data_IF_506560524511
#
_entry.id   IF_506560524511
#
_cell.length_a   1.000
_cell.length_b   1.000
_cell.length_c   1.000
_cell.angle_alpha   90.00
_cell.angle_beta   90.00
_cell.angle_gamma   90.00
#
_symmetry.space_group_name_H-M   'P 1'
#
loop_
_entity.id
_entity.type
_entity.pdbx_description
1 polymer ?
#
# COMPACT_ATOMS: atom_id res chain seq x y z
N UNK A 1 11.63 22.14 -6.20
CA UNK A 1 11.03 21.26 -5.17
C UNK A 1 10.45 19.60 -5.58
N UNK A 2 9.02 19.79 -6.90
CA UNK A 2 8.61 18.30 -6.87
C UNK A 2 8.63 17.26 -7.79
N UNK A 3 10.44 17.96 -8.88
CA UNK A 3 10.65 16.80 -9.44
C UNK A 3 11.72 15.84 -8.41
N UNK A 4 12.80 16.75 -8.18
CA UNK A 4 13.67 15.98 -7.19
C UNK A 4 13.58 16.03 -6.27
N UNK A 5 13.04 16.74 -4.80
CA UNK A 5 12.68 16.41 -4.07
C UNK A 5 11.54 15.17 -3.91
N UNK A 6 10.45 14.55 -4.87
CA UNK A 6 9.69 13.68 -4.72
C UNK A 6 10.06 12.64 -4.76
N UNK A 7 11.26 12.10 -5.62
CA UNK A 7 11.77 11.52 -6.09
C UNK A 7 13.34 10.96 -5.00
N UNK A 8 13.42 11.77 -4.05
CA UNK A 8 14.57 11.36 -2.82
C UNK A 8 13.56 10.83 -1.74
N UNK A 9 12.52 11.74 -1.67
CA UNK A 9 11.29 11.17 -0.51
C UNK A 9 10.80 9.97 -0.84
N UNK A 10 10.51 9.51 -1.86
CA UNK A 10 10.24 8.00 -2.55
C UNK A 10 11.38 7.15 -2.48
N UNK A 11 12.52 8.24 -2.58
CA UNK A 11 13.49 7.10 -2.47
C UNK A 11 14.44 6.69 -1.27
N UNK A 12 14.05 7.22 -0.16
CA UNK A 12 14.52 7.61 1.12
C UNK A 12 13.25 6.70 1.88
N UNK A 13 12.30 7.09 1.52
CA UNK A 13 10.91 5.92 2.20
C UNK A 13 10.76 4.53 1.69
N UNK A 14 11.19 4.46 0.55
CA UNK A 14 11.23 3.23 -0.15
C UNK A 14 12.43 1.94 0.62
N UNK A 15 13.77 3.05 1.10
CA UNK A 15 14.79 2.14 1.24
C UNK A 15 14.42 2.10 2.95
N UNK A 16 14.01 2.70 3.74
CA UNK A 16 13.62 2.92 5.05
C UNK A 16 12.85 1.25 5.10
N UNK A 17 11.17 1.73 4.36
CA UNK A 17 10.23 0.36 4.30
C UNK A 17 10.82 -1.13 4.19
N UNK A 18 12.41 -1.44 3.27
CA UNK A 18 13.22 -2.52 2.66
C UNK A 18 13.78 -3.23 4.12
N UNK A 19 14.80 -2.12 4.49
CA UNK A 19 15.31 -2.33 5.61
C UNK A 19 14.52 -2.99 6.77
N UNK A 20 13.62 -2.04 7.11
CA UNK A 20 12.53 -2.75 8.41
C UNK A 20 12.24 -4.17 8.30
N UNK A 21 11.53 -3.94 6.88
CA UNK A 21 10.80 -5.34 6.38
C UNK A 21 12.09 -6.48 6.69
N UNK A 22 13.49 -6.31 6.01
CA UNK A 22 14.34 -7.38 6.20
C UNK A 22 14.58 -8.14 7.85
N UNK A 23 14.78 -7.21 8.34
CA UNK A 23 15.09 -6.81 9.98
C UNK A 23 14.03 -7.89 10.95
N UNK A 24 12.46 -7.39 10.21
CA UNK A 24 11.43 -7.74 10.77
C UNK A 24 11.02 -9.68 10.49
N UNK A 25 11.81 -9.26 8.93
CA UNK A 25 11.16 -10.94 8.49
C UNK A 25 11.32 -12.11 8.89
N UNK A 26 12.69 -12.29 9.48
CA UNK A 26 13.11 -13.60 10.14
C UNK A 26 12.24 -13.66 11.02
N UNK A 27 11.66 -12.52 12.54
CA UNK A 27 11.07 -12.98 13.66
C UNK A 27 9.44 -13.15 13.10
N UNK A 28 9.57 -12.47 12.08
CA UNK A 28 7.73 -12.59 11.61
C UNK A 28 7.37 -13.60 11.30
N UNK A 29 8.73 -14.59 10.67
CA UNK A 29 7.95 -16.16 10.07
C UNK A 29 8.58 -16.89 11.06
N UNK A 30 8.91 -16.75 12.11
CA UNK A 30 8.99 -17.51 13.02
C UNK A 30 7.97 -17.58 14.34
N UNK A 31 7.38 -16.56 14.37
CA UNK A 31 6.34 -15.89 15.03
C UNK A 31 5.11 -16.77 14.46
N UNK A 32 4.89 -17.13 12.91
CA UNK A 32 3.97 -17.56 12.22
C UNK A 32 3.96 -18.90 12.15
N UNK A 33 4.88 -19.47 13.02
CA UNK A 33 5.37 -20.88 13.59
C UNK A 33 5.84 -21.41 12.06
N UNK A 34 6.58 -21.27 11.51
CA UNK A 34 7.72 -21.30 10.26
C UNK A 34 9.14 -21.79 11.23
N UNK A 35 9.72 -23.26 11.32
CA UNK A 35 10.59 -23.60 11.42
C UNK A 35 11.65 -22.91 11.16
N UNK A 36 12.62 -22.81 12.14
CA UNK A 36 13.78 -21.91 12.38
C UNK A 36 15.11 -22.11 10.80
N UNK A 37 14.96 -23.43 10.32
CA UNK A 37 15.43 -23.63 8.90
C UNK A 37 14.73 -22.60 7.81
N UNK A 38 13.53 -22.67 7.30
CA UNK A 38 12.48 -21.80 6.68
C UNK A 38 12.34 -20.42 6.78
N UNK A 39 12.78 -19.96 8.48
CA UNK A 39 12.53 -18.77 8.47
C UNK A 39 13.72 -17.22 7.97
N UNK A 40 15.01 -17.96 7.19
CA UNK A 40 16.16 -17.56 6.49
C UNK A 40 15.20 -16.60 5.22
N UNK A 41 14.29 -17.28 4.92
CA UNK A 41 13.21 -17.17 3.55
C UNK A 41 12.62 -15.74 3.55
N UNK A 42 12.44 -15.59 5.14
CA UNK A 42 11.45 -14.20 5.64
C UNK A 42 12.72 -12.85 5.00
N UNK A 43 13.94 -13.05 5.07
CA UNK A 43 14.95 -11.99 4.65
C UNK A 43 15.03 -11.78 3.42
N UNK A 44 14.69 -12.57 2.29
CA UNK A 44 14.53 -12.58 0.73
C UNK A 44 13.41 -12.03 0.23
N UNK A 45 12.16 -12.77 0.62
CA UNK A 45 10.84 -12.40 0.50
C UNK A 45 10.82 -10.62 0.34
N UNK A 46 10.89 -9.84 1.18
CA UNK A 46 10.31 -8.83 1.05
C UNK A 46 11.42 -7.80 -0.48
N UNK A 47 12.86 -8.30 -0.28
CA UNK A 47 13.65 -8.03 -1.62
C UNK A 47 12.83 -8.41 -2.83
N UNK A 48 12.22 -9.62 -2.84
CA UNK A 48 11.63 -10.24 -4.01
C UNK A 48 10.71 -9.21 -4.39
N UNK A 49 9.49 -9.19 -3.46
CA UNK A 49 8.15 -8.41 -3.73
C UNK A 49 8.51 -7.20 -4.12
N UNK A 50 9.85 -6.18 -3.30
CA UNK A 50 9.95 -5.09 -3.65
C UNK A 50 10.89 -5.19 -5.27
N UNK A 51 11.73 -6.26 -5.63
CA UNK A 51 12.33 -6.58 -7.41
C UNK A 51 10.85 -6.34 -8.08
N UNK A 52 10.09 -7.60 -8.19
CA UNK A 52 9.03 -7.54 -8.72
C UNK A 52 8.09 -6.77 -9.15
N UNK A 53 7.54 -5.88 -8.02
CA UNK A 53 6.97 -4.21 -8.00
C UNK A 53 7.77 -3.63 -8.40
N UNK A 54 8.88 -3.57 -8.82
CA UNK A 54 9.70 -2.43 -9.75
C UNK A 54 9.36 -2.88 -10.72
N UNK A 55 9.80 -4.11 -11.59
CA UNK A 55 9.15 -4.81 -12.55
C UNK A 55 7.83 -4.32 -13.10
N UNK A 56 6.77 -4.61 -12.43
CA UNK A 56 5.65 -4.58 -12.36
C UNK A 56 5.37 -2.36 -12.78
N UNK A 57 6.26 -1.85 -12.45
CA UNK A 57 5.96 -0.17 -12.08
C UNK A 57 6.36 -0.10 -14.06
N UNK A 58 7.40 -0.95 -14.17
CA UNK A 58 7.89 -0.31 -15.70
C UNK A 58 7.54 -0.92 -16.70
N UNK A 59 6.37 -1.76 -16.26
CA UNK A 59 5.29 -2.66 -17.23
C UNK A 59 4.26 -1.23 -17.36
N UNK A 60 3.92 -0.90 -16.02
CA UNK A 60 2.39 0.00 -16.08
C UNK A 60 2.96 1.30 -16.86
N UNK A 61 4.54 1.64 -16.51
CA UNK A 61 4.81 2.92 -17.14
C UNK A 61 4.81 3.14 -18.68
N UNK A 62 4.86 1.59 -19.45
CA UNK A 62 4.44 1.32 -20.72
C UNK A 62 4.08 1.16 -21.37
N UNK A 63 2.58 1.01 -20.34
CA UNK A 63 1.30 0.89 -20.73
C UNK A 63 0.04 1.92 -20.28
N UNK A 64 0.78 2.96 -20.26
CA UNK A 64 -0.12 4.40 -19.51
C UNK A 64 0.12 5.13 -21.35
N UNK A 65 -1.69 4.78 -21.44
CA UNK A 65 -1.92 5.71 -22.89
C UNK A 65 -3.27 5.80 -22.64
N UNK A 66 -3.14 7.46 -23.29
CA UNK A 66 -4.63 8.49 -23.14
C UNK A 66 -5.62 7.72 -24.54
N UNK A 67 -6.74 6.82 -24.54
CA UNK A 67 -7.36 7.05 -25.10
C UNK A 67 -7.92 7.95 -26.42
N UNK A 68 -8.67 7.82 -27.04
CA UNK A 68 -9.12 8.59 -28.14
C UNK A 68 -10.41 9.63 -27.23
N UNK A 69 -10.46 9.96 -27.28
CA UNK A 69 -11.35 11.08 -26.74
C UNK A 69 -11.55 11.60 -25.41
N UNK A 70 -10.43 10.71 -24.63
CA UNK A 70 -10.26 10.95 -23.49
C UNK A 70 -9.56 12.59 -22.62
N UNK A 71 -10.41 13.11 -22.09
CA UNK A 71 -10.08 14.68 -21.86
C UNK A 71 -9.53 14.91 -20.48
N UNK A 72 -9.06 13.40 -19.78
CA UNK A 72 -8.61 13.79 -18.92
C UNK A 72 -6.83 12.77 -18.61
N UNK A 73 -6.00 13.52 -18.29
CA UNK A 73 -4.78 12.35 -18.42
C UNK A 73 -4.59 11.77 -16.78
N UNK A 74 -5.01 12.59 -15.75
CA UNK A 74 -5.17 11.45 -14.85
C UNK A 74 -5.53 10.21 -15.10
N UNK A 75 -6.93 9.67 -15.94
CA UNK A 75 -7.64 8.34 -15.91
C UNK A 75 -6.62 7.66 -16.75
N UNK A 76 -5.24 7.98 -17.50
CA UNK A 76 -4.82 7.25 -18.27
C UNK A 76 -3.70 6.44 -17.05
N UNK A 77 -3.10 7.85 -16.00
CA UNK A 77 -2.34 7.69 -15.30
C UNK A 77 -2.56 6.57 -14.29
N UNK A 78 -3.85 6.86 -13.80
CA UNK A 78 -4.80 5.38 -12.69
C UNK A 78 -4.86 4.42 -13.57
N UNK A 79 -5.10 4.25 -14.30
CA UNK A 79 -4.64 2.89 -15.42
C UNK A 79 -4.12 2.34 -15.24
N UNK A 80 -2.66 2.99 -15.53
CA UNK A 80 -1.50 2.50 -15.70
C UNK A 80 -0.74 1.91 -14.08
N UNK A 81 -1.21 3.07 -13.63
CA UNK A 81 -0.72 2.11 -11.56
C UNK A 81 -1.72 1.61 -11.66
N UNK A 82 -3.21 1.17 -11.94
CA UNK A 82 -4.02 0.01 -11.26
C UNK A 82 -3.17 -1.70 -12.31
N UNK A 83 -2.58 -1.65 -13.31
CA UNK A 83 -2.00 -2.36 -14.42
C UNK A 83 -0.99 -2.70 -13.41
N UNK A 84 0.30 -2.11 -12.94
CA UNK A 84 1.05 -2.14 -12.42
C UNK A 84 0.86 -3.00 -10.82
N UNK A 85 -0.38 -2.18 -10.26
CA UNK A 85 -0.72 -3.01 -8.95
C UNK A 85 -1.56 -4.53 -8.49
N UNK A 86 -1.96 -4.90 -10.33
CA UNK A 86 -2.35 -6.26 -10.70
C UNK A 86 -0.94 -7.57 -10.79
N UNK A 87 -0.20 -6.57 -11.70
CA UNK A 87 1.29 -7.63 -11.82
C UNK A 87 1.66 -7.77 -10.94
N UNK A 88 2.11 -6.44 -9.72
CA UNK A 88 2.77 -6.81 -8.34
C UNK A 88 2.16 -7.66 -7.78
N UNK A 89 0.81 -7.84 -7.47
CA UNK A 89 0.22 -8.96 -6.56
C UNK A 89 -0.12 -9.96 -6.84
N UNK A 90 0.25 -10.37 -8.46
CA UNK A 90 0.47 -11.94 -9.05
C UNK A 90 1.78 -11.73 -8.59
N UNK A 91 2.84 -10.76 -8.73
CA UNK A 91 4.16 -11.57 -8.65
C UNK A 91 4.06 -11.70 -7.10
N UNK A 92 3.88 -10.85 -5.96
CA UNK A 92 3.37 -11.42 -5.09
C UNK A 92 3.00 -12.74 -4.50
N UNK A 93 1.90 -12.97 -5.31
CA UNK A 93 1.00 -14.67 -4.78
C UNK A 93 2.36 -15.63 -5.50
N UNK A 94 2.75 -15.48 -6.55
CA UNK A 94 3.70 -16.00 -7.25
C UNK A 94 4.98 -16.39 -6.26
N UNK A 95 5.66 -15.29 -5.63
CA UNK A 95 6.92 -15.34 -4.69
C UNK A 95 6.07 -16.10 -3.32
N UNK A 96 4.86 -15.69 -2.61
CA UNK A 96 4.33 -16.17 -1.65
C UNK A 96 3.90 -17.81 -1.51
N UNK A 97 3.19 -18.06 -2.88
CA UNK A 97 3.04 -19.85 -2.61
C UNK A 97 3.96 -20.39 -3.51
N UNK A 98 4.93 -19.94 -3.72
CA UNK A 98 6.29 -20.46 -5.07
C UNK A 98 7.57 -20.67 -3.70
N UNK A 99 7.51 -19.41 -3.41
CA UNK A 99 8.98 -19.64 -2.53
C UNK A 99 9.18 -19.27 -1.06
N UNK A 100 7.88 -19.13 -0.62
CA UNK A 100 7.73 -19.15 0.94
C UNK A 100 7.31 -20.28 1.06
N UNK A 101 5.85 -20.93 0.28
CA UNK A 101 5.53 -22.40 0.25
C UNK A 101 4.62 -22.53 1.40
N UNK A 102 3.62 -24.09 1.42
CA UNK A 102 2.81 -24.71 2.39
C UNK A 102 4.01 -25.51 3.22
N UNK A 103 4.85 -25.31 3.85
CA UNK A 103 5.59 -26.29 4.94
C UNK A 103 4.46 -27.14 5.56
N UNK A 104 3.61 -27.72 5.36
CA UNK A 104 3.01 -29.02 5.97
C UNK A 104 1.84 -28.31 6.80
N UNK A 105 0.74 -29.07 7.02
CA UNK A 105 -0.34 -28.96 7.74
C UNK A 105 0.22 -28.75 8.64
N UNK A 106 1.15 -28.27 9.36
CA UNK A 106 1.21 -28.31 11.28
C UNK A 106 0.49 -27.51 12.15
N UNK A 107 -0.67 -28.87 12.53
CA UNK A 107 -1.57 -27.94 13.75
C UNK A 107 -1.51 -27.73 14.47
N UNK A 108 -2.84 -26.82 15.23
CA UNK A 108 -3.21 -26.49 16.58
C UNK A 108 -2.55 -24.83 16.61
N UNK A 109 -3.75 -23.88 16.39
CA UNK A 109 -3.82 -22.58 16.93
C UNK A 109 -4.51 -21.64 16.11
N UNK A 110 -5.34 -20.58 17.17
CA UNK A 110 -6.43 -20.66 16.58
C UNK A 110 -6.11 -19.11 16.06
N UNK A 111 -6.37 -19.33 14.93
CA UNK A 111 -5.57 -18.54 14.01
C UNK A 111 -6.40 -18.16 12.34
N UNK A 112 -6.79 -17.09 12.49
CA UNK A 112 -7.82 -16.85 10.99
C UNK A 112 -7.15 -17.42 9.91
N UNK A 113 -5.65 -17.88 9.02
CA UNK A 113 -5.08 -18.47 7.75
C UNK A 113 -4.30 -19.24 8.45
N UNK A 114 -4.55 -20.66 8.12
CA UNK A 114 -3.29 -21.92 8.17
C UNK A 114 -2.38 -21.71 7.71
N UNK A 115 -2.45 -21.79 6.84
CA UNK A 115 -0.96 -21.13 5.73
C UNK A 115 -0.44 -20.43 6.07
N UNK A 116 1.44 -20.65 6.30
CA UNK A 116 2.06 -19.58 6.50
C UNK A 116 2.41 -18.46 4.97
N UNK A 117 2.23 -18.86 3.76
CA UNK A 117 2.37 -18.16 2.45
C UNK A 117 0.94 -17.48 2.34
N UNK A 118 -0.12 -17.67 3.20
CA UNK A 118 -0.98 -17.39 2.56
C UNK A 118 -1.36 -16.02 3.26
N UNK A 119 -0.76 -15.90 4.37
CA UNK A 119 -0.65 -15.10 5.72
C UNK A 119 0.30 -13.80 5.37
N UNK A 120 1.46 -14.14 4.46
CA UNK A 120 2.70 -12.96 3.98
C UNK A 120 1.90 -12.49 2.82
N UNK A 121 1.25 -13.46 2.15
CA UNK A 121 0.36 -12.44 0.45
C UNK A 121 -0.72 -11.80 1.59
N UNK A 122 -0.92 -12.31 2.09
CA UNK A 122 -2.03 -11.50 3.03
C UNK A 122 -1.57 -10.19 3.52
N UNK A 123 -0.95 -9.88 4.17
CA UNK A 123 0.28 -9.00 4.34
C UNK A 123 0.50 -7.97 3.49
N UNK A 124 0.73 -8.16 2.13
CA UNK A 124 1.08 -7.56 1.10
C UNK A 124 0.09 -6.96 0.63
N UNK A 125 -1.32 -7.86 0.52
CA UNK A 125 -2.17 -7.27 0.12
C UNK A 125 -2.91 -6.35 0.97
N UNK A 126 -2.72 -6.32 1.80
CA UNK A 126 -3.43 -4.99 3.38
C UNK A 126 -2.51 -3.97 2.93
N UNK A 127 -0.99 -4.16 2.47
CA UNK A 127 -0.16 -2.88 2.09
C UNK A 127 -0.90 -2.19 0.63
N UNK A 128 -1.40 -3.03 -0.16
CA UNK A 128 -1.59 -2.56 -1.96
C UNK A 128 -3.31 -2.00 -1.21
N UNK A 129 -3.86 -2.40 -1.19
CA UNK A 129 -5.17 -2.09 -0.45
C UNK A 129 -5.21 -0.94 -0.09
N UNK A 130 -3.78 -0.20 1.16
CA UNK A 130 -3.96 0.73 1.48
C UNK A 130 -3.30 1.80 0.59
N UNK A 131 -2.15 1.73 -0.33
CA UNK A 131 -1.56 2.56 -1.41
C UNK A 131 -3.19 2.60 -2.07
N UNK A 132 -3.78 1.81 -2.87
CA UNK A 132 -4.69 1.72 -3.25
C UNK A 132 -6.03 2.90 -2.52
N UNK A 133 -6.36 2.42 -1.07
CA UNK A 133 -7.42 3.34 -0.31
C UNK A 133 -6.89 4.80 -0.29
N UNK A 134 -5.69 4.93 0.04
CA UNK A 134 -4.97 6.40 -0.10
C UNK A 134 -4.54 7.22 -1.23
N UNK A 135 -4.61 6.73 -2.18
CA UNK A 135 -4.54 7.18 -3.46
C UNK A 135 -6.44 7.48 -4.00
N UNK A 136 -6.81 6.91 -3.60
CA UNK A 136 -8.42 7.40 -3.85
C UNK A 136 -8.90 8.34 -2.84
N UNK A 137 -8.76 8.30 -1.38
CA UNK A 137 -9.07 9.71 -0.49
C UNK A 137 -8.24 11.01 -0.96
N UNK A 138 -7.16 10.60 -1.27
CA UNK A 138 -6.35 11.49 -2.03
C UNK A 138 -7.36 12.08 -3.06
N UNK A 139 -7.65 11.74 -4.41
CA UNK A 139 -7.99 12.01 -5.47
C UNK A 139 -9.44 12.32 -5.51
N UNK A 140 -9.98 12.17 -3.83
CA UNK A 140 -11.32 12.75 -3.88
C UNK A 140 -11.30 13.92 -3.15
N UNK A 141 -10.27 14.28 -2.44
CA UNK A 141 -10.18 15.58 -2.19
C UNK A 141 -9.44 16.70 -2.82
N UNK A 142 -9.01 15.79 -4.12
CA UNK A 142 -7.84 16.83 -4.48
C UNK A 142 -8.67 16.95 -6.13
N UNK A 143 -9.21 16.55 -6.47
CA UNK A 143 -9.84 16.62 -7.76
C UNK A 143 -10.74 17.93 -8.31
N UNK A 144 -10.61 18.34 -9.23
CA UNK A 144 -11.46 19.47 -9.39
C UNK A 144 -13.14 19.28 -9.98
N UNK A 145 -13.33 17.92 -9.82
CA UNK A 145 -14.41 17.44 -10.36
C UNK A 145 -15.40 17.06 -9.22
N UNK A 146 -14.54 16.63 -7.98
CA UNK A 146 -15.37 16.13 -6.73
C UNK A 146 -15.86 17.39 -6.23
N UNK A 147 -16.52 16.89 -5.07
CA UNK A 147 -17.62 18.10 -4.36
C UNK A 147 -16.85 18.47 -3.47
N UNK A 148 -15.27 17.70 -2.29
CA UNK A 148 -14.81 18.61 -1.98
C UNK A 148 -14.09 20.49 -2.45
N UNK A 149 -13.40 19.99 -3.48
CA UNK A 149 -12.95 21.18 -4.21
C UNK A 149 -13.98 21.65 -4.40
N UNK A 150 -14.59 21.73 -5.33
CA UNK A 150 -16.12 22.50 -5.75
C UNK A 150 -16.50 23.44 -5.07
N UNK A 151 -16.80 22.75 -3.48
CA UNK A 151 -17.58 23.78 -2.29
C UNK A 151 -16.15 24.33 -2.25
N UNK A 152 -14.54 24.09 -1.98
CA UNK A 152 -13.91 25.61 -1.61
C UNK A 152 -14.15 26.16 -2.82
N UNK A 153 -14.69 25.97 -3.78
CA UNK A 153 -14.14 26.91 -5.38
C UNK A 153 -15.44 27.78 -5.26
N UNK A 154 -16.94 27.50 -4.70
CA UNK A 154 -18.32 28.12 -4.19
C UNK A 154 -17.49 29.23 -3.33
N UNK A 155 -16.73 28.75 -2.23
CA UNK A 155 -16.38 29.54 -0.67
C UNK A 155 -15.71 30.74 -1.56
N UNK A 156 -14.71 31.21 -2.17
CA UNK A 156 -14.15 31.79 -3.35
C UNK A 156 -15.12 33.14 -3.70
N UNK A 157 -16.50 32.57 -3.82
CA UNK A 157 -17.95 33.83 -4.01
C UNK A 157 -17.56 34.50 -2.68
N UNK A 158 -17.67 34.43 -1.33
CA UNK A 158 -17.73 34.84 0.03
C UNK A 158 -16.53 35.86 0.23
N UNK A 159 -15.19 35.52 -0.61
CA UNK A 159 -13.81 36.31 -0.49
C UNK A 159 -12.71 35.21 -0.42
N UNK A 160 -11.66 35.69 -0.27
CA UNK A 160 -10.20 35.18 0.20
C UNK A 160 -9.94 34.54 1.77
N UNK A 161 -11.19 35.22 2.58
CA UNK A 161 -10.98 34.65 3.85
C UNK A 161 -11.50 33.35 4.09
N UNK A 162 -13.27 33.31 3.47
CA UNK A 162 -13.56 31.83 3.40
C UNK A 162 -13.16 30.95 3.14
N UNK A 163 -12.49 31.02 1.58
CA UNK A 163 -11.64 30.10 0.77
C UNK A 163 -10.70 29.79 1.84
N UNK A 164 -9.62 30.22 2.46
CA UNK A 164 -8.94 29.60 3.13
C UNK A 164 -9.26 28.75 4.35
N UNK A 165 -10.29 29.29 5.08
CA UNK A 165 -11.01 28.54 6.04
C UNK A 165 -11.30 27.22 5.24
N UNK A 166 -12.14 27.18 4.39
CA UNK A 166 -12.60 25.87 3.80
C UNK A 166 -11.73 24.91 3.66
N UNK A 167 -10.93 25.37 3.04
CA UNK A 167 -9.16 24.89 2.56
C UNK A 167 -9.16 24.17 3.69
N UNK A 168 -8.89 24.65 5.19
CA UNK A 168 -8.45 24.32 6.13
C UNK A 168 -9.03 23.41 6.69
N UNK A 169 -10.17 23.59 6.79
CA UNK A 169 -11.17 22.62 7.19
C UNK A 169 -11.67 21.25 6.60
N UNK A 170 -11.39 21.32 4.75
CA UNK A 170 -11.65 20.31 4.48
C UNK A 170 -10.32 19.20 4.26
N UNK A 171 -9.05 20.31 4.38
CA UNK A 171 -7.90 19.73 4.51
C UNK A 171 -7.62 19.06 5.98
N UNK A 172 -7.83 19.16 7.03
CA UNK A 172 -8.00 18.55 8.32
C UNK A 172 -9.51 17.22 8.03
N UNK A 173 -10.32 17.63 7.16
CA UNK A 173 -11.41 16.15 7.37
C UNK A 173 -10.60 15.09 6.23
N UNK A 174 -9.86 15.52 5.26
CA UNK A 174 -9.02 14.29 4.58
C UNK A 174 -8.17 13.39 5.51
N UNK A 175 -7.63 14.07 6.27
CA UNK A 175 -6.60 13.49 7.37
C UNK A 175 -7.08 12.77 8.08
N UNK A 176 -8.58 12.50 8.42
CA UNK A 176 -8.93 11.95 9.24
C UNK A 176 -9.58 10.66 8.86
N UNK A 177 -10.01 10.82 7.22
CA UNK A 177 -9.87 9.49 6.46
C UNK A 177 -8.60 8.83 5.71
N UNK A 178 -7.57 9.36 5.99
CA UNK A 178 -6.20 8.89 6.32
C UNK A 178 -5.59 7.98 6.96
N UNK A 179 -6.09 8.62 8.28
CA UNK A 179 -5.68 8.54 9.53
C UNK A 179 -6.50 6.51 10.01
N UNK A 180 -8.02 6.86 9.13
CA UNK A 180 -8.75 5.63 9.84
C UNK A 180 -8.30 4.42 8.60
N UNK A 181 -7.71 4.73 7.24
CA UNK A 181 -7.19 4.17 6.33
C UNK A 181 -6.03 3.50 6.77
N UNK A 182 -5.24 4.00 7.53
CA UNK A 182 -4.02 3.48 8.25
C UNK A 182 -4.17 2.64 9.09
N UNK A 183 -5.04 3.03 9.72
CA UNK A 183 -5.49 1.97 10.89
C UNK A 183 -6.49 1.12 10.99
N UNK A 184 -7.11 0.31 9.85
CA UNK A 184 -7.73 -0.23 9.15
C UNK A 184 -6.55 -1.13 8.80
N UNK A 185 -6.19 -1.27 7.63
CA UNK A 185 -4.77 -1.59 7.76
C UNK A 185 -3.89 -2.45 8.53
N UNK A 186 -3.10 -1.60 9.61
CA UNK A 186 -2.40 -2.15 10.78
C UNK A 186 -3.29 -2.93 11.55
N UNK A 187 -4.51 -2.91 11.82
CA UNK A 187 -5.27 -4.09 12.24
C UNK A 187 -5.53 -4.91 11.31
N UNK A 188 -5.61 -5.16 10.28
CA UNK A 188 -5.89 -6.58 8.97
C UNK A 188 -4.64 -6.71 9.29
N UNK A 189 -3.21 -6.48 9.26
CA UNK A 189 -1.81 -6.80 9.66
C UNK A 189 -1.37 -7.25 10.56
N UNK A 190 -2.23 -6.91 11.60
CA UNK A 190 -1.79 -7.35 13.01
C UNK A 190 -2.82 -8.80 13.13
N UNK A 191 -4.70 -8.68 12.40
CA UNK A 191 -4.94 -9.96 12.43
C UNK A 191 -4.23 -11.24 11.78
N UNK A 192 -3.58 -10.93 10.83
CA UNK A 192 -2.98 -11.83 9.99
C UNK A 192 -1.73 -12.28 10.83
N UNK A 193 -1.31 -11.52 11.00
CA UNK A 193 -0.03 -12.18 12.24
C UNK A 193 -0.39 -12.97 13.66
N UNK A 194 -1.59 -12.91 13.95
CA UNK A 194 -2.42 -13.82 14.82
C UNK A 194 -2.39 -12.92 16.37
N UNK A 195 -2.88 -11.67 16.19
CA UNK A 195 -3.24 -10.61 17.54
C UNK A 195 -1.90 -10.87 18.34
N UNK A 196 -0.95 -10.73 18.18
CA UNK A 196 0.13 -10.62 19.06
C UNK A 196 0.63 -9.11 18.59
N UNK A 197 0.25 -8.63 19.52
CA UNK A 197 1.04 -7.25 20.19
C UNK A 197 2.39 -6.91 20.75
N UNK A 198 3.19 -8.49 20.56
CA UNK A 198 4.59 -8.37 21.08
C UNK A 198 5.66 -7.24 20.21
N UNK A 199 5.01 -6.82 19.09
CA UNK A 199 6.01 -6.30 18.74
C UNK A 199 5.26 -4.47 17.54
N UNK A 200 4.73 -3.95 19.36
CA UNK A 200 4.19 -2.53 19.36
C UNK A 200 5.15 -1.64 20.14
N UNK A 201 6.16 -1.43 19.73
CA UNK A 201 7.47 -0.70 19.95
C UNK A 201 8.70 -0.65 19.29
#
# INVERSE_FOLDING_TARGET
>A
GDCAGMASDLFESSGVVLVASIILGVSAMSAIGVGPEDAAKGLVFPVAVMAFGLIASIIGIFLVKPKPGETDALKAIDRGIGIAQIIAVIGAAALAFGYVGNPDAVGGGDLLVSNPGARMFGAVLVGVALGFAASKITAYFTSTTTKPVQDIAKATRTGPATTVLEGISLGLESAVWGLIAVAAAIGGAIALGGGSFKFSV
#
